data_IF_389874097287
#
_entry.id   IF_389874097287
#
_cell.length_a   1.000
_cell.length_b   1.000
_cell.length_c   1.000
_cell.angle_alpha   90.00
_cell.angle_beta   90.00
_cell.angle_gamma   90.00
#
_symmetry.space_group_name_H-M   'P 1'
#
loop_
_entity.id
_entity.type
_entity.pdbx_description
1 polymer ?
#
# COMPACT_ATOMS: atom_id res chain seq x y z
N UNK A 1 -26.18 -0.20 -37.34
CA UNK A 1 -25.16 -0.91 -36.74
C UNK A 1 -24.74 -0.29 -35.20
N UNK A 2 -25.63 -0.88 -34.08
CA UNK A 2 -24.79 -0.47 -32.97
C UNK A 2 -23.53 -0.69 -32.33
N UNK A 3 -22.44 -0.14 -32.80
CA UNK A 3 -21.36 -0.57 -32.20
C UNK A 3 -21.21 -0.84 -30.57
N UNK A 4 -21.72 -2.25 -30.05
CA UNK A 4 -21.11 -3.01 -28.52
C UNK A 4 -19.88 -2.62 -28.43
N UNK A 5 -19.41 -1.62 -27.50
CA UNK A 5 -18.19 -1.36 -27.04
C UNK A 5 -18.37 -1.91 -25.91
N UNK A 6 -18.51 -3.24 -25.53
CA UNK A 6 -18.58 -4.10 -24.22
C UNK A 6 -16.82 -3.24 -23.83
N UNK A 7 -16.45 -2.46 -22.96
CA UNK A 7 -15.20 -2.86 -22.30
C UNK A 7 -15.18 -3.88 -21.40
N UNK A 8 -14.01 -4.50 -21.59
CA UNK A 8 -13.55 -6.09 -21.00
C UNK A 8 -12.77 -4.94 -19.75
N UNK A 9 -13.87 -5.45 -19.01
CA UNK A 9 -13.61 -5.12 -17.52
C UNK A 9 -12.93 -6.70 -17.24
N UNK A 10 -11.30 -6.04 -16.77
CA UNK A 10 -10.53 -7.40 -16.54
C UNK A 10 -10.74 -7.43 -15.12
N UNK A 11 -11.34 -8.45 -14.80
CA UNK A 11 -11.64 -9.14 -13.15
C UNK A 11 -10.62 -9.54 -13.15
N UNK A 12 -10.05 -8.94 -11.58
CA UNK A 12 -8.96 -9.23 -10.33
C UNK A 12 -9.59 -10.75 -10.67
N UNK A 13 -8.09 -11.57 -10.29
CA UNK A 13 -8.41 -13.15 -9.74
C UNK A 13 -8.87 -13.12 -8.70
N UNK A 14 -9.27 -14.17 -8.00
CA UNK A 14 -9.16 -14.40 -6.49
C UNK A 14 -7.86 -14.93 -6.35
N UNK A 15 -7.10 -15.60 -6.55
CA UNK A 15 -5.56 -15.98 -6.04
C UNK A 15 -4.71 -16.38 -7.37
N UNK A 16 -3.54 -16.55 -7.06
CA UNK A 16 -2.54 -17.30 -7.61
C UNK A 16 -2.45 -18.62 -7.16
N UNK A 17 -2.38 -18.98 -5.95
CA UNK A 17 -2.12 -20.56 -5.66
C UNK A 17 -3.46 -21.30 -5.39
N UNK A 18 -3.66 -21.54 -6.28
CA UNK A 18 -5.43 -21.91 -5.83
C UNK A 18 -5.14 -23.23 -4.85
N UNK A 19 -5.96 -23.37 -3.75
CA UNK A 19 -6.35 -24.53 -3.02
C UNK A 19 -5.51 -23.72 -1.19
N UNK A 20 -4.57 -22.49 -1.55
CA UNK A 20 -3.66 -22.20 -0.51
C UNK A 20 -4.39 -21.33 0.21
N UNK A 21 -3.83 -20.92 1.48
CA UNK A 21 -3.98 -19.89 1.82
C UNK A 21 -3.03 -18.78 1.75
N UNK A 22 -3.70 -17.82 0.97
CA UNK A 22 -2.65 -17.07 -0.11
C UNK A 22 -2.32 -15.72 0.44
N UNK A 23 -1.40 -15.08 0.65
CA UNK A 23 -1.36 -13.97 1.12
C UNK A 23 -1.15 -12.54 -0.32
N UNK A 24 -1.90 -11.48 -0.24
CA UNK A 24 -1.87 -10.53 -0.83
C UNK A 24 -0.77 -9.25 -0.35
N UNK A 25 -0.03 -8.83 -0.76
CA UNK A 25 0.72 -7.77 -0.10
C UNK A 25 1.16 -6.64 -0.71
N UNK A 26 1.18 -5.45 -0.46
CA UNK A 26 1.26 -3.72 -1.30
C UNK A 26 1.82 -3.12 -0.56
N UNK A 27 2.70 -1.81 -0.54
CA UNK A 27 2.83 -0.90 -0.04
C UNK A 27 2.43 0.62 -0.46
N UNK A 28 2.49 1.74 0.35
CA UNK A 28 2.02 3.24 0.30
C UNK A 28 3.25 3.72 0.90
N UNK A 29 3.59 4.59 0.05
CA UNK A 29 4.78 6.19 0.32
C UNK A 29 5.70 5.93 0.52
N UNK A 30 6.70 5.02 -0.94
CA UNK A 30 7.62 4.74 -0.71
C UNK A 30 8.78 5.94 -1.90
N UNK A 31 7.84 6.79 -2.53
CA UNK A 31 8.17 7.94 -3.09
C UNK A 31 7.88 9.57 -1.99
N UNK A 32 7.43 9.44 -1.25
CA UNK A 32 7.41 10.75 -0.20
C UNK A 32 8.61 11.38 -0.15
N UNK A 33 8.84 12.61 0.77
CA UNK A 33 9.95 13.47 1.28
C UNK A 33 9.57 12.86 2.83
N UNK A 34 8.32 12.86 2.86
CA UNK A 34 8.22 12.97 4.74
C UNK A 34 6.97 11.64 4.39
N UNK A 35 7.09 11.42 5.89
CA UNK A 35 6.02 10.02 6.58
C UNK A 35 6.32 8.89 6.48
N UNK A 36 6.18 8.15 6.86
CA UNK A 36 6.15 6.56 7.49
C UNK A 36 5.91 5.80 6.16
N UNK A 37 6.66 4.74 5.62
CA UNK A 37 6.04 3.55 4.40
C UNK A 37 5.30 2.70 4.97
N UNK A 38 3.95 2.23 4.38
CA UNK A 38 2.75 1.49 4.80
C UNK A 38 2.92 0.65 3.96
N UNK A 39 2.55 -0.96 4.47
CA UNK A 39 2.46 -2.13 3.59
C UNK A 39 1.15 -2.76 4.46
N UNK A 40 0.51 -3.36 3.81
CA UNK A 40 -0.70 -4.42 4.17
C UNK A 40 -0.54 -5.80 3.49
N UNK A 41 -0.70 -6.61 4.27
CA UNK A 41 -1.07 -7.76 3.86
C UNK A 41 -2.66 -7.88 3.98
N UNK A 42 -3.05 -9.06 2.78
CA UNK A 42 -4.26 -9.45 3.05
C UNK A 42 -4.69 -11.00 2.80
N UNK A 43 -5.23 -11.55 3.35
CA UNK A 43 -5.78 -12.98 2.72
C UNK A 43 -7.39 -13.11 3.07
N UNK A 44 -7.97 -13.09 1.53
CA UNK A 44 -9.74 -13.19 0.97
C UNK A 44 -9.53 -14.72 1.02
N UNK A 45 -11.29 -14.92 1.18
CA UNK A 45 -11.78 -15.84 0.87
C UNK A 45 -11.71 -16.46 -0.44
N UNK A 46 -11.36 -17.76 -0.78
CA UNK A 46 -10.74 -18.64 -1.79
C UNK A 46 -11.63 -18.15 -3.05
N UNK A 47 -13.06 -18.26 -3.30
CA UNK A 47 -13.88 -17.72 -4.40
C UNK A 47 -13.96 -16.02 -3.96
N UNK A 48 -13.26 -15.30 -3.07
CA UNK A 48 -13.80 -13.95 -2.97
C UNK A 48 -14.28 -13.00 -4.23
N UNK A 49 -15.13 -12.39 -4.73
CA UNK A 49 -15.45 -11.97 -5.74
C UNK A 49 -15.80 -9.98 -5.38
N UNK A 50 -15.33 -8.77 -5.98
CA UNK A 50 -15.41 -7.55 -5.82
C UNK A 50 -14.89 -7.13 -7.02
N UNK A 51 -16.07 -6.94 -7.67
CA UNK A 51 -16.08 -6.04 -8.93
C UNK A 51 -15.27 -4.46 -8.94
N UNK A 52 -15.72 -3.99 -7.22
CA UNK A 52 -15.17 -2.50 -7.23
C UNK A 52 -13.66 -2.83 -6.61
N UNK A 53 -13.17 -3.88 -6.61
CA UNK A 53 -11.76 -3.59 -6.83
C UNK A 53 -10.97 -3.50 -7.52
N UNK A 54 -10.03 -2.54 -7.51
CA UNK A 54 -9.18 -2.23 -8.27
C UNK A 54 -7.89 -1.46 -8.23
N UNK A 55 -6.79 -1.46 -8.83
CA UNK A 55 -5.58 -0.46 -8.74
C UNK A 55 -5.88 0.91 -7.83
N UNK A 56 -5.62 0.44 -6.62
CA UNK A 56 -5.91 2.03 -5.57
C UNK A 56 -5.95 3.43 -5.99
N UNK A 57 -4.82 3.61 -7.86
CA UNK A 57 -4.85 4.71 -8.16
C UNK A 57 -5.22 5.12 -8.83
N UNK A 58 -6.67 4.44 -9.55
CA UNK A 58 -7.85 4.98 -10.64
C UNK A 58 -9.14 4.87 -9.68
N UNK A 59 -8.76 4.48 -8.24
CA UNK A 59 -10.35 4.80 -6.98
C UNK A 59 -9.97 6.33 -6.98
N UNK A 60 -11.38 7.15 -6.37
CA UNK A 60 -10.98 8.27 -6.46
C UNK A 60 -11.30 7.71 -4.15
N UNK A 61 -10.56 9.08 -3.62
CA UNK A 61 -10.69 8.53 -2.28
C UNK A 61 -11.46 8.39 -1.34
N UNK A 62 -13.03 8.47 -1.93
CA UNK A 62 -13.89 7.97 -1.36
C UNK A 62 -14.30 6.40 -1.25
N UNK A 63 -13.89 6.49 -2.66
CA UNK A 63 -14.23 4.74 -2.83
C UNK A 63 -13.33 3.79 -2.20
N UNK A 64 -12.09 4.44 -2.47
CA UNK A 64 -11.21 3.99 -1.10
C UNK A 64 -11.50 3.46 -0.03
N UNK A 65 -11.86 4.86 0.80
CA UNK A 65 -12.78 4.56 2.11
C UNK A 65 -13.79 3.56 2.13
N UNK A 66 -14.47 3.58 1.32
CA UNK A 66 -15.74 2.39 1.37
C UNK A 66 -15.27 0.94 1.27
N UNK A 67 -14.24 0.49 0.18
CA UNK A 67 -13.59 -0.48 -0.51
C UNK A 67 -12.84 -0.86 1.47
N UNK A 68 -12.36 0.00 1.93
CA UNK A 68 -11.37 -0.43 3.08
C UNK A 68 -12.21 -0.89 3.90
N UNK A 69 -13.22 -0.74 4.28
CA UNK A 69 -14.50 -1.30 5.25
C UNK A 69 -14.65 -2.70 5.02
N UNK A 70 -15.19 -2.61 3.54
CA UNK A 70 -15.73 -4.00 3.02
C UNK A 70 -14.78 -4.77 3.18
N UNK A 71 -13.32 -4.85 2.61
CA UNK A 71 -11.36 -5.42 2.85
C UNK A 71 -11.86 -5.95 4.29
N UNK A 72 -11.57 -4.80 5.40
CA UNK A 72 -11.80 -5.24 6.88
C UNK A 72 -12.66 -5.82 7.45
N UNK A 73 -13.81 -5.92 6.94
CA UNK A 73 -15.26 -7.43 7.09
C UNK A 73 -15.20 -8.36 6.51
N UNK A 74 -14.74 -8.27 5.33
CA UNK A 74 -14.82 -9.68 4.70
C UNK A 74 -13.24 -10.59 4.37
N UNK A 75 -12.60 -10.04 4.81
CA UNK A 75 -10.72 -10.59 4.69
C UNK A 75 -10.58 -11.45 5.88
N UNK A 76 -10.28 -13.02 5.56
CA UNK A 76 -10.34 -13.99 6.49
C UNK A 76 -9.07 -13.55 7.44
N UNK A 77 -8.11 -13.00 7.02
CA UNK A 77 -7.15 -11.94 7.78
C UNK A 77 -6.58 -10.79 6.61
N UNK A 78 -6.29 -9.47 7.64
CA UNK A 78 -5.60 -8.46 6.87
C UNK A 78 -4.50 -7.89 8.39
N UNK A 79 -3.71 -7.13 8.41
CA UNK A 79 -2.72 -6.27 8.88
C UNK A 79 -2.18 -5.14 8.26
N UNK A 80 -1.72 -4.25 8.62
CA UNK A 80 -0.76 -3.39 8.33
C UNK A 80 0.59 -3.04 9.21
N UNK A 81 1.34 -3.07 8.26
CA UNK A 81 2.87 -3.04 8.86
C UNK A 81 3.60 -1.57 8.62
N UNK A 82 4.07 -1.05 9.30
CA UNK A 82 4.42 0.12 9.25
C UNK A 82 6.13 0.51 9.57
N UNK A 83 6.72 1.18 8.53
CA UNK A 83 8.73 1.77 8.88
C UNK A 83 8.38 3.03 8.98
N UNK A 84 9.31 3.73 10.26
CA UNK A 84 9.19 4.75 10.32
C UNK A 84 10.24 5.91 9.13
N UNK A 85 10.61 7.27 9.17
CA UNK A 85 11.31 7.70 8.28
C UNK A 85 12.78 7.61 9.17
N UNK A 86 12.69 7.52 10.35
CA UNK A 86 14.33 7.29 10.82
C UNK A 86 15.09 6.12 10.53
N UNK A 87 14.00 4.72 10.24
CA UNK A 87 14.40 3.51 10.11
C UNK A 87 14.23 3.65 8.44
N UNK A 88 13.60 4.30 7.96
CA UNK A 88 14.16 4.39 5.95
C UNK A 88 15.13 4.79 6.38
N UNK A 89 15.93 5.90 6.92
CA UNK A 89 17.22 6.57 6.60
C UNK A 89 18.36 5.57 7.00
N UNK A 90 18.04 4.64 7.90
CA UNK A 90 18.52 3.62 8.10
C UNK A 90 19.18 2.42 7.33
N UNK A 91 18.34 2.38 6.86
CA UNK A 91 18.19 0.70 5.86
C UNK A 91 17.89 1.13 4.54
N UNK A 92 17.40 2.23 4.13
CA UNK A 92 17.13 2.91 2.78
C UNK A 92 15.06 2.31 2.83
N UNK A 93 14.50 2.88 1.21
CA UNK A 93 13.43 2.70 0.99
C UNK A 93 12.85 1.63 0.61
N UNK A 94 14.19 0.70 -0.39
CA UNK A 94 13.48 -0.63 -0.82
C UNK A 94 13.72 -1.54 0.46
N UNK A 95 14.71 -1.75 1.43
CA UNK A 95 14.42 -2.43 2.30
C UNK A 95 12.99 -2.42 3.72
N UNK A 96 13.42 -1.23 3.55
CA UNK A 96 12.08 -0.52 4.75
C UNK A 96 10.38 -0.65 4.06
N UNK A 97 10.29 -0.80 2.52
CA UNK A 97 9.28 -1.05 2.13
C UNK A 97 8.92 -2.87 2.12
N UNK A 98 10.20 -3.40 2.34
CA UNK A 98 10.00 -5.12 2.75
C UNK A 98 9.70 -5.22 3.71
N UNK A 99 10.24 -4.57 4.73
CA UNK A 99 10.45 -4.77 6.14
C UNK A 99 8.74 -4.46 6.59
N UNK A 100 8.19 -3.23 5.81
CA UNK A 100 6.50 -2.67 6.12
C UNK A 100 5.83 -4.15 5.73
N UNK A 101 6.27 -4.73 4.91
CA UNK A 101 5.11 -5.94 4.18
C UNK A 101 5.51 -7.21 5.34
N UNK A 102 6.86 -7.77 5.66
CA UNK A 102 6.98 -8.24 6.56
C UNK A 102 6.30 -8.36 8.40
N UNK A 103 6.41 -6.97 8.70
CA UNK A 103 5.63 -6.71 9.48
C UNK A 103 4.07 -6.61 9.45
N UNK A 104 3.77 -6.15 8.48
CA UNK A 104 2.30 -6.69 7.88
C UNK A 104 1.86 -7.86 7.95
N UNK A 105 2.68 -9.07 7.65
CA UNK A 105 2.85 -10.61 7.61
C UNK A 105 2.97 -11.18 9.01
N UNK A 106 3.58 -10.25 9.93
CA UNK A 106 3.86 -10.84 11.38
C UNK A 106 2.67 -10.31 12.22
N UNK A 107 1.89 -9.72 11.60
CA UNK A 107 0.45 -8.96 12.17
C UNK A 107 -0.82 -9.71 11.84
N UNK A 108 -0.86 -10.87 10.40
CA UNK A 108 -1.82 -11.04 10.38
C UNK A 108 -2.20 -12.34 11.24
N UNK A 109 -3.43 -12.53 11.63
CA UNK A 109 -3.96 -13.58 12.66
C UNK A 109 -3.94 -14.98 12.02
N UNK A 110 -3.71 -14.77 10.83
CA UNK A 110 -3.70 -16.39 9.89
C UNK A 110 -2.47 -16.36 9.21
N UNK A 111 -1.67 -17.86 9.93
CA UNK A 111 -0.43 -17.65 9.08
C UNK A 111 -0.93 -17.97 7.65
N UNK A 112 -0.11 -17.41 6.17
CA UNK A 112 -0.35 -17.80 5.15
C UNK A 112 0.63 -18.95 4.58
N UNK A 113 0.38 -19.67 4.09
CA UNK A 113 1.05 -20.70 3.22
C UNK A 113 1.95 -20.44 1.88
N UNK A 114 1.22 -19.24 1.24
CA UNK A 114 1.49 -18.71 -0.26
C UNK A 114 1.60 -17.15 0.40
N UNK A 115 2.75 -16.41 -0.55
CA UNK A 115 2.78 -15.14 -0.47
C UNK A 115 2.83 -14.87 -1.68
N UNK A 116 1.47 -13.44 -2.35
CA UNK A 116 1.83 -12.78 -3.96
C UNK A 116 2.51 -11.30 -3.30
N UNK A 117 3.35 -10.67 -3.67
CA UNK A 117 3.57 -9.24 -3.65
C UNK A 117 3.44 -8.24 -4.96
N UNK A 118 3.24 -7.28 -4.75
CA UNK A 118 2.98 -6.35 -5.94
C UNK A 118 4.72 -5.74 -6.23
N UNK A 119 4.91 -5.66 -7.39
CA UNK A 119 6.35 -5.02 -8.04
C UNK A 119 7.67 -6.67 -7.93
N UNK A 120 8.37 -6.26 -8.44
CA UNK A 120 9.51 -7.40 -8.26
C UNK A 120 10.56 -7.10 -7.32
N UNK A 121 10.53 -7.05 -6.27
CA UNK A 121 11.55 -7.27 -4.90
C UNK A 121 10.87 -7.56 -4.05
N UNK A 122 11.04 -8.55 -3.42
CA UNK A 122 11.12 -9.24 -1.91
C UNK A 122 12.34 -9.87 -1.61
N UNK A 123 11.74 -10.16 0.02
CA UNK A 123 12.69 -11.09 0.49
C UNK A 123 12.45 -12.13 1.06
N UNK A 124 13.03 -13.64 1.16
CA UNK A 124 12.62 -14.52 2.24
C UNK A 124 12.16 -14.05 3.04
N UNK A 125 10.40 -15.08 3.99
CA UNK A 125 9.89 -14.74 5.07
C UNK A 125 9.57 -15.82 5.67
N UNK A 126 10.02 -16.26 6.80
CA UNK A 126 9.42 -17.72 7.47
C UNK A 126 9.19 -19.01 6.90
N UNK A 127 10.20 -19.00 5.82
CA UNK A 127 10.41 -20.18 5.01
C UNK A 127 9.04 -20.53 3.96
N UNK A 128 8.17 -19.21 3.92
CA UNK A 128 7.07 -19.52 2.96
C UNK A 128 7.52 -19.09 1.77
N UNK A 129 6.86 -20.22 0.34
CA UNK A 129 6.86 -19.57 -0.97
C UNK A 129 6.51 -18.25 -1.12
N UNK A 130 6.91 -17.65 -2.10
CA UNK A 130 6.09 -15.90 -2.42
C UNK A 130 6.61 -16.12 -4.10
N UNK A 131 6.02 -15.24 -4.19
CA UNK A 131 5.94 -14.53 -5.93
C UNK A 131 5.66 -13.27 -6.11
N UNK A 132 6.61 -12.72 -6.55
CA UNK A 132 6.61 -11.26 -7.08
C UNK A 132 5.61 -10.81 -8.10
N UNK A 133 4.66 -10.09 -8.44
CA UNK A 133 3.70 -9.74 -9.10
C UNK A 133 3.85 -8.24 -9.73
N UNK A 134 4.76 -8.12 -11.24
CA UNK A 134 4.52 -6.56 -11.38
C UNK A 134 3.19 -6.22 -11.81
N UNK A 135 2.67 -5.15 -11.65
CA UNK A 135 0.95 -4.47 -11.30
C UNK A 135 0.11 -5.62 -10.65
N UNK A 136 0.84 -6.37 -9.69
CA UNK A 136 0.06 -7.18 -8.94
C UNK A 136 -1.29 -6.58 -8.77
N UNK A 137 -1.74 -5.32 -8.32
CA UNK A 137 -2.75 -4.77 -7.68
C UNK A 137 -4.04 -4.75 -9.02
N UNK A 138 -3.01 -4.44 -10.16
CA UNK A 138 -4.18 -4.62 -11.42
C UNK A 138 -4.54 -5.79 -11.83
N UNK A 139 -4.14 -7.30 -11.08
CA UNK A 139 -4.28 -8.72 -11.32
C UNK A 139 -4.57 -9.50 -10.84
N UNK A 140 -4.76 -9.35 -9.16
CA UNK A 140 -5.00 -10.15 -7.95
C UNK A 140 -6.08 -9.17 -7.05
N UNK A 141 -7.03 -9.80 -6.35
CA UNK A 141 -7.56 -9.37 -5.80
C UNK A 141 -7.16 -8.87 -4.30
N UNK A 142 -6.16 -9.65 -3.60
CA UNK A 142 -5.74 -9.69 -2.89
C UNK A 142 -4.82 -8.91 -2.52
N UNK A 143 -3.96 -8.78 -3.65
CA UNK A 143 -2.87 -7.31 -3.90
C UNK A 143 -3.16 -6.27 -3.86
N UNK A 144 -4.77 -5.62 -4.85
CA UNK A 144 -5.88 -4.95 -4.31
C UNK A 144 -5.95 -4.59 -3.20
N UNK A 145 -6.12 -5.24 -2.71
CA UNK A 145 -7.13 -5.20 -1.39
C UNK A 145 -6.06 -4.68 -0.35
N UNK A 146 -4.72 -5.41 -0.37
CA UNK A 146 -3.57 -4.58 0.42
C UNK A 146 -3.20 -3.28 -0.22
N UNK A 147 -3.07 -2.89 -1.35
CA UNK A 147 -2.82 -1.83 -1.74
C UNK A 147 -3.69 -0.58 -1.23
N UNK A 148 -4.91 -1.16 -0.54
CA UNK A 148 -6.36 0.37 -0.46
C UNK A 148 -5.84 0.38 0.29
N UNK A 149 -5.55 -0.97 1.55
CA UNK A 149 -5.47 -0.76 3.12
C UNK A 149 -3.99 0.11 3.28
N UNK A 150 -3.44 -0.19 2.81
CA UNK A 150 -1.70 0.21 2.95
C UNK A 150 -1.91 1.25 2.45
N UNK A 151 -2.71 2.34 1.24
CA UNK A 151 -2.47 3.58 1.45
C UNK A 151 -4.32 4.74 1.96
N UNK A 152 -5.00 4.13 2.32
CA UNK A 152 -5.59 4.53 3.09
C UNK A 152 -5.56 4.72 4.91
N UNK A 153 -4.50 3.47 5.43
CA UNK A 153 -4.03 4.05 6.82
C UNK A 153 -2.81 4.83 6.64
N UNK A 154 -2.24 4.88 5.39
CA UNK A 154 -1.10 5.76 5.09
C UNK A 154 -1.79 7.40 4.73
N UNK A 155 -2.71 7.64 4.30
CA UNK A 155 -3.45 8.70 4.39
C UNK A 155 -3.68 9.37 5.58
N UNK A 156 -4.65 8.48 6.65
CA UNK A 156 -5.30 8.86 7.63
C UNK A 156 -4.02 9.59 8.49
N UNK A 157 -2.46 8.82 8.73
CA UNK A 157 -1.68 8.97 9.28
C UNK A 157 -1.40 10.09 9.01
N UNK A 158 -0.92 10.78 7.45
CA UNK A 158 -0.59 12.01 6.99
C UNK A 158 -1.78 13.12 7.27
N UNK A 159 -2.94 12.70 7.42
CA UNK A 159 -3.92 13.62 7.45
C UNK A 159 -3.44 14.57 8.85
N UNK A 160 -3.21 13.57 9.95
CA UNK A 160 -2.86 13.84 11.55
C UNK A 160 -1.81 14.51 11.52
N UNK A 161 -0.63 14.28 10.92
CA UNK A 161 0.35 15.15 10.70
C UNK A 161 0.50 16.76 10.10
N UNK A 162 -0.77 16.65 8.86
CA UNK A 162 -1.08 17.84 8.35
C UNK A 162 -1.46 18.49 9.55
N UNK A 163 -2.45 18.14 10.43
CA UNK A 163 -2.90 19.11 11.47
C UNK A 163 -1.65 19.79 12.29
N UNK A 164 -0.69 18.86 12.85
CA UNK A 164 0.57 19.36 13.86
C UNK A 164 1.56 20.28 12.60
N UNK A 165 1.40 19.83 11.40
CA UNK A 165 2.66 20.86 10.37
C UNK A 165 1.81 21.29 9.05
N UNK A 166 0.94 22.30 9.12
CA UNK A 166 0.35 22.67 8.50
C UNK A 166 0.94 23.18 6.54
N UNK A 167 1.61 24.23 7.09
CA UNK A 167 2.68 24.88 6.42
C UNK A 167 3.00 23.56 4.89
N UNK A 168 3.22 21.97 5.21
CA UNK A 168 3.94 21.51 4.54
C UNK A 168 2.62 21.34 3.19
N UNK A 169 1.29 21.62 3.33
CA UNK A 169 0.36 21.05 2.63
C UNK A 169 0.25 19.44 2.69
N UNK A 170 0.59 18.89 3.60
CA UNK A 170 0.63 16.95 3.24
C UNK A 170 -0.83 16.83 3.65
N UNK A 171 -2.29 17.31 3.79
CA UNK A 171 -3.06 17.37 3.70
C UNK A 171 -3.33 16.66 1.97
N UNK A 172 -2.72 17.47 1.71
CA UNK A 172 -3.03 18.10 -0.23
C UNK A 172 -2.24 16.73 -0.69
N UNK A 173 -0.90 16.71 -0.15
CA UNK A 173 0.30 16.24 -1.31
C UNK A 173 0.57 14.75 -0.62
N UNK A 174 0.08 14.80 0.94
CA UNK A 174 0.52 13.12 1.58
C UNK A 174 2.44 13.13 1.25
N UNK A 175 3.28 13.99 2.12
CA UNK A 175 4.33 13.80 2.01
C UNK A 175 5.35 13.53 0.37
N UNK A 176 4.04 14.29 -0.51
CA UNK A 176 4.75 13.34 -2.07
C UNK A 176 5.79 14.92 -2.68
N UNK A 177 6.53 14.27 -3.45
CA UNK A 177 7.61 15.82 -4.05
C UNK A 177 7.33 16.77 -4.47
N UNK A 178 5.80 17.79 -4.17
CA UNK A 178 5.36 18.49 -4.95
C UNK A 178 6.21 19.77 -4.96
N UNK A 179 6.07 20.53 -6.00
CA UNK A 179 6.60 22.19 -5.58
C UNK A 179 6.14 22.66 -4.33
N UNK A 180 4.91 22.70 -4.12
CA UNK A 180 4.75 23.08 -3.01
C UNK A 180 5.08 22.90 -1.67
N UNK A 181 5.82 21.43 -1.82
CA UNK A 181 6.38 20.41 -0.91
C UNK A 181 7.27 21.33 -0.41
N UNK A 182 8.40 20.43 -1.25
CA UNK A 182 9.71 21.60 -1.76
C UNK A 182 10.14 22.99 -1.15
N UNK A 183 9.29 23.91 -1.84
CA UNK A 183 9.20 25.20 -1.19
C UNK A 183 9.24 25.34 0.26
N UNK A 184 7.50 24.73 0.75
CA UNK A 184 7.82 24.81 2.34
C UNK A 184 8.89 24.55 3.16
N UNK A 185 9.58 23.47 2.36
CA UNK A 185 11.19 22.55 2.93
C UNK A 185 12.21 23.96 3.19
N UNK A 186 12.50 24.53 1.74
CA UNK A 186 13.06 25.72 1.97
C UNK A 186 12.76 27.37 2.50
N UNK A 187 11.51 27.02 2.82
CA UNK A 187 11.02 28.19 4.02
C UNK A 187 10.94 28.14 5.63
N UNK A 188 10.86 26.32 5.69
CA UNK A 188 10.26 26.22 7.09
C UNK A 188 11.72 25.15 7.69
N UNK A 189 12.35 24.55 6.61
CA UNK A 189 13.22 23.59 6.94
C UNK A 189 12.41 22.31 7.35
N UNK A 190 13.41 21.40 7.90
CA UNK A 190 12.58 19.58 7.67
C UNK A 190 12.03 19.42 8.92
N UNK A 191 11.14 18.57 9.34
CA UNK A 191 10.31 18.23 10.80
C UNK A 191 11.22 16.42 11.19
N UNK A 192 11.03 15.91 12.05
CA UNK A 192 11.63 14.50 12.34
C UNK A 192 10.60 13.82 11.19
N UNK A 193 9.64 14.01 10.55
CA UNK A 193 9.17 13.17 10.03
C UNK A 193 9.45 13.24 8.02
N UNK A 194 10.50 14.00 7.82
CA UNK A 194 11.06 14.14 6.44
C UNK A 194 12.15 13.22 6.52
N UNK A 195 12.73 12.38 5.05
CA UNK A 195 13.22 11.55 4.95
C UNK A 195 15.22 12.50 4.92
N UNK A 196 15.96 12.07 5.56
CA UNK A 196 16.84 12.94 5.73
C UNK A 196 17.86 12.57 4.16
N UNK A 197 17.71 10.77 3.93
CA UNK A 197 18.56 10.58 2.96
C UNK A 197 17.32 11.31 1.54
N UNK A 198 16.53 11.35 1.47
CA UNK A 198 16.15 11.83 0.24
C UNK A 198 16.71 12.81 -0.08
N UNK A 199 16.65 12.99 -1.63
CA UNK A 199 16.52 14.60 -2.27
C UNK A 199 15.14 15.45 -1.89
N UNK A 200 15.54 16.55 -0.99
CA UNK A 200 14.70 16.93 -0.66
C UNK A 200 14.18 18.16 -1.54
N UNK A 201 15.24 18.64 -1.95
CA UNK A 201 15.22 20.01 -2.81
C UNK A 201 16.16 19.83 -3.86
#
# INVERSE_FOLDING_TARGET
>A
MAYNNKLKINMLKSSLNKGLIEAGCDEAGRGCLAGSVYAAAVILPEDYRNDDLNDSKQLTPHRRYELRKIIERDAVAWSVGVVTPEEIDKINILNASILAMHRALDGLKVRPEAIIVDGNRFKPYNFIPYTTVVKGDGKFMSIAAASILAKTYRDDYMDRLAEEYPQYDWISNKGYPTKKHRQAIAEHGITPYHRKTFRLL
#
